data_IF_412056312979
#
_entry.id   IF_412056312979
#
_cell.length_a   1.000
_cell.length_b   1.000
_cell.length_c   1.000
_cell.angle_alpha   90.00
_cell.angle_beta   90.00
_cell.angle_gamma   90.00
#
_symmetry.space_group_name_H-M   'P 1'
#
loop_
_entity.id
_entity.type
_entity.pdbx_description
1 polymer ?
#
# COMPACT_ATOMS: atom_id res chain seq x y z
N UNK A 1 4.00 21.87 7.59
CA UNK A 1 4.29 20.14 6.87
C UNK A 1 2.66 20.30 6.25
N UNK A 2 2.72 19.18 5.39
CA UNK A 2 1.80 18.87 4.65
C UNK A 2 0.72 18.22 5.49
N UNK A 3 -0.54 18.72 5.65
CA UNK A 3 -1.26 17.38 5.99
C UNK A 3 -1.31 16.22 5.92
N UNK A 4 -1.91 14.97 6.69
CA UNK A 4 -2.10 14.15 6.33
C UNK A 4 -2.93 13.88 5.13
N UNK A 5 -2.90 12.49 4.62
CA UNK A 5 -4.29 12.17 3.54
C UNK A 5 -5.16 11.84 4.30
N UNK A 6 -6.64 12.36 3.70
CA UNK A 6 -7.41 12.00 4.70
C UNK A 6 -8.66 11.45 4.03
N UNK A 7 -7.91 10.29 3.46
CA UNK A 7 -8.51 9.06 2.83
C UNK A 7 -8.06 7.84 2.95
N UNK A 8 -9.04 6.99 2.15
CA UNK A 8 -8.77 4.88 2.40
C UNK A 8 -7.60 4.81 1.51
N UNK A 9 -6.55 4.44 1.06
CA UNK A 9 -5.66 3.40 0.81
C UNK A 9 -6.04 2.46 0.28
N UNK A 10 -5.70 1.34 -0.91
CA UNK A 10 -6.08 0.01 -1.46
C UNK A 10 -5.12 0.03 -2.72
N UNK A 11 -4.36 -1.37 -2.80
CA UNK A 11 -3.91 -1.86 -3.32
C UNK A 11 -2.60 -0.46 -4.10
N UNK A 12 -1.74 -0.42 -3.40
CA UNK A 12 -0.43 0.61 -3.53
C UNK A 12 0.79 -0.23 -4.17
N UNK A 13 1.40 0.25 -5.01
CA UNK A 13 2.22 0.11 -5.49
C UNK A 13 3.63 0.97 -6.21
N UNK A 14 4.72 0.93 -5.92
CA UNK A 14 5.75 2.01 -6.58
C UNK A 14 6.78 0.92 -7.25
N UNK A 15 7.05 1.56 -8.35
CA UNK A 15 7.74 0.83 -9.19
C UNK A 15 9.40 1.83 -10.27
N UNK A 16 10.14 0.66 -10.59
CA UNK A 16 11.17 1.95 -11.18
C UNK A 16 11.19 1.84 -12.51
N UNK A 17 9.85 1.69 -13.16
CA UNK A 17 9.49 1.75 -14.54
C UNK A 17 8.01 2.35 -15.00
N UNK A 18 8.03 2.70 -16.07
CA UNK A 18 6.59 3.21 -16.50
C UNK A 18 5.72 2.02 -16.74
N UNK A 19 4.53 2.38 -15.96
CA UNK A 19 3.43 1.01 -15.81
C UNK A 19 2.45 1.62 -16.65
N UNK A 20 2.07 2.70 -17.44
CA UNK A 20 1.17 2.96 -18.12
C UNK A 20 1.49 3.93 -19.31
N UNK A 21 1.69 3.78 -20.46
CA UNK A 21 1.72 4.80 -21.34
C UNK A 21 0.52 5.34 -22.29
N UNK A 22 -0.29 5.21 -21.79
CA UNK A 22 -1.94 5.30 -21.75
C UNK A 22 -3.01 5.55 -20.49
N UNK A 23 -4.04 6.19 -20.63
CA UNK A 23 -5.18 6.58 -19.30
C UNK A 23 -5.10 5.27 -18.13
N UNK A 24 -4.67 5.66 -17.25
CA UNK A 24 -4.84 4.71 -16.59
C UNK A 24 -6.02 4.29 -15.65
N UNK A 25 -6.50 2.82 -16.08
CA UNK A 25 -7.84 1.93 -15.58
C UNK A 25 -7.35 1.57 -14.33
N UNK A 26 -7.99 1.74 -13.22
CA UNK A 26 -7.62 0.95 -12.10
C UNK A 26 -8.34 -0.58 -12.12
N UNK A 27 -7.46 -1.12 -11.95
CA UNK A 27 -7.74 -3.18 -11.60
C UNK A 27 -8.44 -2.76 -10.33
N UNK A 28 -9.13 -4.07 -10.50
CA UNK A 28 -10.17 -4.40 -9.71
C UNK A 28 -8.30 -5.14 -8.01
N UNK A 29 -7.79 -5.78 -8.74
CA UNK A 29 -6.41 -5.93 -8.23
C UNK A 29 -5.11 -5.74 -8.46
N UNK A 30 -4.13 -5.17 -8.12
CA UNK A 30 -2.88 -4.96 -8.78
C UNK A 30 -2.80 -6.45 -9.41
N UNK A 31 -2.06 -6.50 -10.60
CA UNK A 31 -1.06 -7.88 -10.60
C UNK A 31 0.10 -7.67 -9.90
N UNK A 32 0.54 -9.39 -9.91
CA UNK A 32 1.83 -9.57 -9.19
C UNK A 32 3.11 -8.77 -9.47
N UNK A 33 3.58 -8.57 -8.21
CA UNK A 33 5.03 -7.65 -8.56
C UNK A 33 6.00 -8.57 -9.35
N UNK A 34 6.64 -7.83 -10.21
CA UNK A 34 7.67 -7.86 -11.08
C UNK A 34 9.10 -7.38 -10.63
N UNK A 35 9.86 -7.96 -11.15
CA UNK A 35 11.55 -7.08 -11.32
C UNK A 35 11.18 -6.00 -11.01
N UNK A 36 10.39 -4.75 -11.91
CA UNK A 36 10.26 -3.43 -11.74
C UNK A 36 9.69 -2.57 -10.46
N UNK A 37 8.74 -3.76 -9.95
CA UNK A 37 8.42 -3.73 -8.44
C UNK A 37 9.14 -3.42 -7.68
N UNK A 38 9.01 -1.78 -6.95
CA UNK A 38 10.22 -1.84 -6.01
C UNK A 38 9.23 -2.11 -4.24
N UNK A 39 8.06 -1.94 -4.45
CA UNK A 39 7.74 -2.42 -2.97
C UNK A 39 5.43 -2.31 -3.85
N UNK A 40 4.96 -3.56 -3.42
CA UNK A 40 3.29 -3.49 -3.51
C UNK A 40 2.62 -4.13 -2.38
N UNK A 41 1.82 -3.20 -1.79
CA UNK A 41 0.88 -3.24 -0.14
C UNK A 41 -0.73 -3.51 -1.32
N UNK A 42 -1.46 -4.69 -0.59
CA UNK A 42 -2.45 -4.56 -0.84
C UNK A 42 -3.61 -4.23 0.45
N UNK A 43 -2.79 -4.21 1.49
CA UNK A 43 -3.78 -3.53 2.81
C UNK A 43 -5.15 -4.26 3.06
N UNK A 44 -4.34 -5.52 2.91
CA UNK A 44 -6.04 -6.63 3.67
C UNK A 44 -5.81 -7.29 4.30
N UNK A 45 -4.72 -7.09 4.92
CA UNK A 45 -4.32 -7.62 7.06
C UNK A 45 -5.48 -7.37 7.95
N UNK A 46 -6.34 -6.30 7.56
CA UNK A 46 -7.57 -6.04 8.85
C UNK A 46 -7.29 -5.67 9.70
N UNK A 47 -6.21 -6.10 10.45
CA UNK A 47 -5.59 -5.98 11.55
C UNK A 47 -4.06 -5.91 11.94
N UNK A 48 -4.02 -5.47 13.09
CA UNK A 48 -1.91 -5.15 13.57
C UNK A 48 -1.50 -3.58 12.64
N UNK A 49 0.07 -3.66 12.95
CA UNK A 49 0.71 -2.89 12.63
C UNK A 49 1.20 -2.86 11.33
N UNK A 50 1.29 -4.00 10.68
CA UNK A 50 2.05 -4.35 9.37
C UNK A 50 1.15 -4.31 8.34
N UNK A 51 2.16 -3.58 7.50
CA UNK A 51 1.36 -3.58 5.60
C UNK A 51 2.59 -4.14 5.11
N UNK A 52 2.14 -6.28 4.37
CA UNK A 52 3.00 -6.76 3.95
C UNK A 52 3.77 -6.52 3.02
N UNK A 53 4.87 -6.02 2.71
CA UNK A 53 4.84 -6.16 1.22
C UNK A 53 5.47 -6.98 0.35
N UNK A 54 4.41 -6.88 -0.56
CA UNK A 54 4.39 -8.59 -1.84
C UNK A 54 6.07 -8.42 -2.84
N UNK A 55 5.94 -7.76 -2.74
CA UNK A 55 7.64 -7.39 -3.75
C UNK A 55 8.50 -8.64 -2.98
N UNK A 56 9.68 -8.86 -3.48
CA UNK A 56 11.12 -9.23 -3.31
C UNK A 56 12.11 -8.64 -2.61
N UNK A 57 11.60 -7.38 -1.67
CA UNK A 57 12.21 -6.05 -1.47
C UNK A 57 12.63 -5.88 0.08
N UNK A 58 11.58 -6.47 0.49
CA UNK A 58 11.31 -7.01 2.02
C UNK A 58 10.90 -5.20 2.51
N UNK A 59 9.85 -4.54 1.83
CA UNK A 59 9.98 -3.35 2.56
C UNK A 59 8.12 -3.24 3.21
N UNK A 60 8.50 -4.22 3.90
CA UNK A 60 6.87 -3.79 4.74
C UNK A 60 6.58 -3.14 5.58
N UNK A 61 5.44 -2.51 5.81
CA UNK A 61 5.31 -1.09 6.00
C UNK A 61 4.70 -1.07 7.28
N UNK A 62 4.84 -0.04 8.40
CA UNK A 62 4.26 0.28 9.79
C UNK A 62 3.25 1.18 9.89
N UNK A 63 2.01 1.02 10.11
CA UNK A 63 1.19 2.10 10.58
C UNK A 63 1.42 3.00 11.78
N UNK A 64 1.30 4.15 10.84
CA UNK A 64 1.89 5.30 11.88
C UNK A 64 3.52 5.49 11.96
N UNK A 65 3.88 5.91 13.10
CA UNK A 65 5.36 6.07 13.43
C UNK A 65 5.89 5.32 14.35
N UNK A 66 5.67 3.62 14.79
CA UNK A 66 6.09 2.94 15.47
C UNK A 66 5.48 1.40 14.97
N UNK A 67 5.50 0.27 15.43
CA UNK A 67 5.20 -0.74 15.57
C UNK A 67 4.46 -0.95 16.92
N UNK A 68 4.10 0.08 17.99
CA UNK A 68 2.70 0.14 18.71
C UNK A 68 1.90 0.89 18.00
N UNK A 69 0.38 0.13 18.74
CA UNK A 69 -0.72 1.19 18.02
C UNK A 69 -0.95 2.23 19.10
N UNK A 70 -1.10 3.59 18.17
CA UNK A 70 -1.11 4.75 18.33
C UNK A 70 -2.89 5.03 17.56
N UNK A 71 -2.96 6.21 18.46
CA UNK A 71 -4.55 6.77 17.81
C UNK A 71 -4.72 7.76 16.76
N UNK A 72 -3.56 7.80 16.70
CA UNK A 72 -3.10 8.82 15.43
C UNK A 72 -2.63 8.05 13.90
N UNK A 73 -3.01 6.32 14.80
CA UNK A 73 -2.37 5.36 13.19
C UNK A 73 -3.45 5.52 11.77
N UNK A 74 -3.01 5.17 11.11
CA UNK A 74 -4.20 4.92 10.05
C UNK A 74 -5.12 3.39 10.64
N UNK A 75 -6.55 3.82 10.42
CA UNK A 75 -7.38 2.71 10.85
C UNK A 75 -7.19 1.44 10.03
N UNK A 76 -7.57 0.04 9.88
CA UNK A 76 -8.09 -1.06 8.79
C UNK A 76 -9.24 -0.69 8.09
N UNK A 77 -9.85 -0.60 6.80
CA UNK A 77 -10.88 -0.68 6.46
C UNK A 77 -11.05 -1.90 5.57
N UNK A 78 -12.00 -2.44 5.23
CA UNK A 78 -12.50 -3.57 4.53
C UNK A 78 -12.64 -3.18 3.17
N UNK A 79 -11.55 -3.82 2.13
CA UNK A 79 -11.00 -3.40 0.60
C UNK A 79 -13.16 -3.09 0.23
N UNK A 80 -12.89 -2.16 -0.43
CA UNK A 80 -14.14 -2.01 -1.28
C UNK A 80 -14.04 -2.09 -2.57
N UNK A 81 -13.92 -3.08 -3.17
CA UNK A 81 -13.38 -3.74 -4.56
C UNK A 81 -14.77 -3.99 -5.66
#
# INVERSE_FOLDING_TARGET
>A
GYPFFAGALDDVRLSSDVRYTAAFTPPATLAAPDAATLGQWAFNEGTGQSAADASANARTGTLGASSAAGSDDPAWAAANR
#
